data_IF_570204960212
#
_entry.id   IF_570204960212
#
_cell.length_a   1.000
_cell.length_b   1.000
_cell.length_c   1.000
_cell.angle_alpha   90.00
_cell.angle_beta   90.00
_cell.angle_gamma   90.00
#
_symmetry.space_group_name_H-M   'P 1'
#
loop_
_entity.id
_entity.type
_entity.pdbx_description
1 polymer ?
#
# COMPACT_ATOMS: atom_id res chain seq x y z
N UNK A 1 49.87 9.34 -23.76
CA UNK A 1 48.81 8.51 -22.88
C UNK A 1 47.93 9.27 -22.10
N UNK A 2 46.99 9.44 -22.60
CA UNK A 2 45.87 10.00 -22.84
C UNK A 2 45.08 9.62 -21.86
N UNK A 3 45.18 10.44 -20.33
CA UNK A 3 44.31 10.12 -18.99
C UNK A 3 42.64 10.58 -20.12
N UNK A 4 42.13 9.51 -20.49
CA UNK A 4 40.84 9.56 -20.26
C UNK A 4 40.37 8.98 -18.81
N UNK A 5 40.49 10.27 -18.40
CA UNK A 5 39.49 10.41 -16.58
C UNK A 5 38.22 9.34 -17.28
N UNK A 6 37.71 8.29 -15.98
CA UNK A 6 36.35 7.92 -16.73
C UNK A 6 35.39 8.86 -16.29
N UNK A 7 34.55 9.29 -17.12
CA UNK A 7 33.62 10.63 -16.36
C UNK A 7 32.28 9.75 -16.36
N UNK A 8 31.86 10.06 -15.09
CA UNK A 8 30.22 9.26 -14.91
C UNK A 8 29.50 9.98 -16.19
N UNK A 9 28.54 9.22 -16.60
CA UNK A 9 27.35 9.46 -17.18
C UNK A 9 25.94 9.50 -16.57
N UNK A 10 25.45 10.23 -17.60
CA UNK A 10 23.76 10.71 -16.99
C UNK A 10 23.15 9.81 -16.14
N UNK A 11 23.02 8.74 -16.50
CA UNK A 11 22.74 7.70 -16.16
C UNK A 11 23.32 7.05 -14.78
N UNK A 12 24.75 7.06 -14.91
CA UNK A 12 25.03 7.08 -13.30
C UNK A 12 24.76 8.10 -12.30
N UNK A 13 24.59 9.42 -12.65
CA UNK A 13 24.18 10.50 -11.81
C UNK A 13 22.77 10.32 -11.82
N UNK A 14 21.62 9.98 -12.02
CA UNK A 14 20.63 9.11 -11.65
C UNK A 14 20.62 8.42 -10.66
N UNK A 15 21.31 7.39 -10.72
CA UNK A 15 21.41 6.33 -9.61
C UNK A 15 21.85 6.64 -8.41
N UNK A 16 23.18 7.97 -8.54
CA UNK A 16 24.06 8.18 -7.40
C UNK A 16 22.76 9.57 -6.76
N UNK A 17 22.22 10.11 -7.14
CA UNK A 17 21.09 10.82 -6.81
C UNK A 17 19.58 10.30 -6.15
N UNK A 18 19.48 8.46 -6.64
CA UNK A 18 18.57 7.81 -6.21
C UNK A 18 18.94 7.08 -4.65
N UNK A 19 20.42 6.93 -4.63
CA UNK A 19 20.96 6.42 -3.55
C UNK A 19 21.03 7.47 -2.55
N UNK A 20 21.16 8.99 -2.61
CA UNK A 20 21.45 9.84 -2.09
C UNK A 20 20.22 10.42 -1.58
N UNK A 21 19.28 10.32 -2.11
CA UNK A 21 17.67 10.64 -1.81
C UNK A 21 17.41 9.53 -0.79
N UNK A 22 17.26 8.52 -1.30
CA UNK A 22 16.87 7.04 -0.32
C UNK A 22 17.74 7.64 1.33
N UNK A 23 18.57 7.71 1.36
CA UNK A 23 19.40 8.00 2.57
C UNK A 23 18.69 9.11 3.39
N UNK A 24 18.74 10.60 2.81
CA UNK A 24 18.22 11.33 3.20
C UNK A 24 16.69 11.47 3.32
N UNK A 25 16.19 10.53 2.57
CA UNK A 25 14.47 10.47 2.64
C UNK A 25 14.38 9.40 4.42
N UNK A 26 15.29 8.53 4.18
CA UNK A 26 15.56 7.59 5.42
C UNK A 26 15.90 8.71 6.67
N UNK A 27 16.83 9.23 6.84
CA UNK A 27 17.17 9.95 7.80
C UNK A 27 16.13 10.98 8.34
N UNK A 28 15.75 11.71 7.19
CA UNK A 28 14.28 12.68 7.92
C UNK A 28 13.03 11.88 8.55
N UNK A 29 12.69 10.06 8.26
CA UNK A 29 11.74 9.62 8.31
C UNK A 29 12.11 8.90 9.82
N UNK A 30 13.14 8.94 10.01
CA UNK A 30 13.86 8.56 11.39
C UNK A 30 13.96 10.00 12.32
N UNK A 31 14.01 10.99 11.97
CA UNK A 31 13.85 11.96 12.65
C UNK A 31 12.29 12.79 13.28
N UNK A 32 11.54 12.63 12.10
CA UNK A 32 10.21 13.25 12.43
C UNK A 32 9.41 12.21 13.58
N UNK A 33 8.90 13.11 14.53
CA UNK A 33 8.45 12.85 15.31
C UNK A 33 6.96 12.40 15.63
N UNK A 34 6.13 12.60 13.91
CA UNK A 34 4.97 12.92 13.86
C UNK A 34 4.39 11.43 13.20
N UNK A 35 3.48 10.84 13.54
CA UNK A 35 3.03 9.53 13.42
C UNK A 35 3.67 8.04 14.11
N UNK A 36 3.52 6.97 13.90
CA UNK A 36 3.85 5.48 14.51
C UNK A 36 5.26 5.38 14.39
N UNK A 37 6.04 5.48 15.18
CA UNK A 37 7.83 5.27 15.60
C UNK A 37 8.05 4.10 14.40
N UNK A 38 7.39 3.15 14.62
CA UNK A 38 7.56 1.48 14.27
C UNK A 38 7.66 1.81 12.76
N UNK A 39 6.49 2.50 12.24
CA UNK A 39 5.76 2.96 10.20
C UNK A 39 6.97 3.98 9.88
N UNK A 40 7.66 4.73 10.60
CA UNK A 40 8.56 5.33 10.25
C UNK A 40 9.84 4.67 9.94
N UNK A 41 10.43 4.02 11.08
CA UNK A 41 11.54 2.78 10.92
C UNK A 41 11.19 1.87 9.80
N UNK A 42 10.20 1.13 9.84
CA UNK A 42 9.99 0.05 8.72
C UNK A 42 10.23 1.01 7.22
N UNK A 43 9.36 1.87 6.60
CA UNK A 43 9.76 2.61 6.10
C UNK A 43 10.86 3.40 5.31
N UNK A 44 11.66 3.90 6.42
CA UNK A 44 12.68 4.57 6.23
C UNK A 44 14.07 3.32 6.25
N UNK A 45 13.79 1.82 6.65
CA UNK A 45 14.88 0.68 5.96
C UNK A 45 13.81 0.31 4.96
N UNK A 46 12.81 0.45 4.43
CA UNK A 46 12.79 -0.03 2.94
C UNK A 46 13.13 0.52 1.99
N UNK A 47 13.47 1.95 2.56
CA UNK A 47 13.49 3.18 1.08
C UNK A 47 15.20 2.90 1.18
N UNK A 48 16.08 2.97 2.28
CA UNK A 48 17.62 2.35 2.66
C UNK A 48 17.59 1.02 1.76
N UNK A 49 17.00 0.41 1.61
CA UNK A 49 16.86 -1.24 1.02
C UNK A 49 16.94 -0.63 -0.55
N UNK A 50 15.88 -0.07 -0.95
CA UNK A 50 15.78 0.60 -2.31
C UNK A 50 17.10 1.68 -2.85
N UNK A 51 17.47 2.23 -1.61
CA UNK A 51 19.05 2.64 -2.31
C UNK A 51 20.35 1.49 -2.70
N UNK A 52 20.13 0.55 -1.68
CA UNK A 52 21.28 -0.32 -1.81
C UNK A 52 20.97 -0.98 -3.14
N UNK A 53 19.90 -1.18 -3.78
CA UNK A 53 19.66 -1.48 -4.65
C UNK A 53 19.91 -1.04 -5.63
N UNK A 54 20.14 -0.04 -6.24
CA UNK A 54 20.27 1.19 -6.61
C UNK A 54 22.09 1.29 -6.61
N UNK A 55 22.51 1.10 -5.60
CA UNK A 55 24.01 1.09 -5.46
C UNK A 55 24.48 -0.36 -5.43
N UNK A 56 24.09 -1.12 -5.38
CA UNK A 56 24.24 -2.56 -6.58
C UNK A 56 24.75 -2.66 -7.47
N UNK A 57 23.14 -1.85 -8.44
CA UNK A 57 23.27 -1.56 -10.06
C UNK A 57 24.61 -0.30 -10.25
N UNK A 58 24.52 0.84 -9.54
CA UNK A 58 25.95 1.72 -9.72
C UNK A 58 27.32 1.04 -9.86
N UNK A 59 27.61 0.04 -8.44
CA UNK A 59 28.43 -0.26 -8.66
C UNK A 59 28.96 -1.13 -9.79
N UNK A 60 28.32 -1.88 -10.05
CA UNK A 60 28.03 -2.90 -11.28
C UNK A 60 28.35 -1.97 -12.79
N UNK A 61 27.67 -1.07 -12.83
CA UNK A 61 27.17 -0.84 -14.23
C UNK A 61 28.03 0.48 -14.34
N UNK A 62 28.41 1.04 -13.56
CA UNK A 62 29.18 2.66 -13.20
C UNK A 62 30.69 2.03 -13.89
N UNK A 63 31.01 2.67 -14.93
CA UNK A 63 32.88 2.30 -15.36
C UNK A 63 33.64 2.37 -14.73
N UNK A 64 33.38 3.83 -14.06
CA UNK A 64 34.75 4.25 -13.14
C UNK A 64 34.98 3.65 -11.67
N UNK A 65 33.70 3.23 -11.49
CA UNK A 65 33.73 2.42 -9.72
C UNK A 65 33.98 0.43 -10.43
N UNK A 66 33.32 0.71 -11.55
CA UNK A 66 33.76 -0.99 -11.92
C UNK A 66 35.22 -1.23 -12.37
N UNK A 67 36.31 0.19 -12.56
CA UNK A 67 37.42 -0.11 -12.73
C UNK A 67 38.13 -0.21 -11.40
N UNK A 68 37.46 0.65 -10.57
CA UNK A 68 38.43 1.12 -9.12
C UNK A 68 38.19 0.04 -7.78
N UNK A 69 36.73 -0.60 -7.91
CA UNK A 69 36.61 -2.03 -7.02
C UNK A 69 36.44 -2.96 -7.55
N UNK A 70 36.03 -3.73 -8.47
CA UNK A 70 35.31 -4.91 -8.94
C UNK A 70 36.46 -5.35 -9.45
N UNK A 71 37.61 -4.65 -10.32
CA UNK A 71 38.68 -5.25 -10.87
C UNK A 71 39.66 -5.80 -9.68
N UNK A 72 39.72 -5.51 -8.91
CA UNK A 72 40.65 -5.85 -7.75
C UNK A 72 39.68 -6.70 -6.85
N UNK A 73 38.50 -6.66 -6.53
CA UNK A 73 38.04 -7.57 -5.44
C UNK A 73 36.12 -7.71 -6.15
N UNK A 74 36.24 -8.84 -7.12
CA UNK A 74 35.04 -9.31 -7.92
C UNK A 74 33.65 -9.53 -6.38
N UNK A 75 34.32 -10.10 -5.53
CA UNK A 75 32.99 -10.40 -4.58
C UNK A 75 31.87 -9.18 -3.70
N UNK A 76 32.65 -7.60 -4.50
CA UNK A 76 32.10 -6.79 -3.54
C UNK A 76 30.90 -6.96 -4.80
N UNK A 77 30.77 -7.14 -6.17
CA UNK A 77 29.50 -7.30 -6.75
C UNK A 77 28.16 -8.22 -5.67
N UNK A 78 28.78 -8.62 -5.06
CA UNK A 78 27.46 -9.81 -4.29
C UNK A 78 27.33 -8.79 -2.93
N UNK A 79 27.67 -8.07 -2.36
CA UNK A 79 27.67 -7.74 -1.25
C UNK A 79 26.49 -7.15 -0.73
N UNK A 80 25.25 -6.56 -1.74
CA UNK A 80 24.21 -6.02 -1.75
C UNK A 80 22.92 -7.06 -2.35
N UNK A 81 23.57 -8.05 -2.68
CA UNK A 81 22.20 -8.80 -3.09
C UNK A 81 21.25 -9.31 -1.85
N UNK A 82 21.67 -8.99 -0.55
CA UNK A 82 20.53 -9.36 0.02
C UNK A 82 19.33 -8.20 0.19
N UNK A 83 20.17 -7.15 -0.37
CA UNK A 83 18.86 -5.85 -0.64
C UNK A 83 17.39 -5.86 -1.09
N UNK A 84 17.29 -6.68 -1.87
CA UNK A 84 16.17 -7.09 -2.44
C UNK A 84 15.45 -7.97 -1.45
N UNK A 85 15.82 -8.82 -0.76
CA UNK A 85 14.91 -9.86 -0.33
C UNK A 85 14.49 -9.49 1.06
N UNK A 86 14.85 -7.85 1.60
CA UNK A 86 14.09 -7.72 2.67
C UNK A 86 13.05 -6.22 2.20
N UNK A 87 13.01 -6.68 0.66
CA UNK A 87 12.21 -5.16 0.61
C UNK A 87 11.04 -5.36 0.83
N UNK A 88 10.47 -6.46 0.25
CA UNK A 88 9.01 -7.10 0.12
C UNK A 88 8.43 -7.12 1.61
N UNK A 89 9.16 -8.05 2.54
CA UNK A 89 8.86 -8.13 4.05
C UNK A 89 8.58 -6.92 4.37
N UNK A 90 9.81 -5.67 4.46
CA UNK A 90 9.64 -4.21 4.94
C UNK A 90 8.17 -3.64 4.63
N UNK A 91 7.79 -3.69 2.98
CA UNK A 91 6.91 -3.23 2.43
C UNK A 91 5.68 -3.48 3.43
N UNK A 92 5.29 -5.02 3.09
CA UNK A 92 4.55 -5.81 4.25
C UNK A 92 4.40 -5.25 5.37
N UNK A 93 5.16 -5.53 6.07
CA UNK A 93 5.18 -4.62 7.92
C UNK A 93 4.89 -3.51 7.74
N UNK A 94 5.66 -2.67 6.91
CA UNK A 94 5.39 -1.45 6.96
C UNK A 94 3.49 -0.65 6.74
N UNK A 95 3.19 -1.24 5.71
CA UNK A 95 1.39 -0.93 5.39
C UNK A 95 0.88 -1.82 6.36
N UNK A 96 1.44 -2.80 6.70
CA UNK A 96 0.69 -3.68 7.97
C UNK A 96 0.59 -2.26 9.42
N UNK A 97 1.53 -2.03 9.80
CA UNK A 97 1.75 -0.99 11.22
C UNK A 97 1.33 0.26 10.90
N UNK A 98 0.88 0.49 8.96
CA UNK A 98 0.33 1.59 9.15
C UNK A 98 -1.30 1.86 9.12
N UNK A 99 -1.71 0.46 8.61
CA UNK A 99 -3.27 -0.06 8.52
C UNK A 99 -3.93 -0.33 9.97
N UNK A 100 -2.65 -1.17 10.60
CA UNK A 100 -3.61 -1.50 12.36
C UNK A 100 -2.86 -0.37 13.09
N UNK A 101 -3.39 0.19 14.28
CA UNK A 101 -3.06 1.07 15.43
C UNK A 101 -2.27 0.09 16.38
N UNK A 102 -2.53 -1.64 16.77
CA UNK A 102 -1.90 -1.73 17.48
C UNK A 102 -1.21 -3.21 17.25
N UNK A 103 -0.36 -2.76 15.86
CA UNK A 103 0.11 -3.64 15.43
C UNK A 103 1.60 -3.45 15.99
N UNK A 104 2.13 -4.65 16.47
CA UNK A 104 3.87 -5.01 17.03
C UNK A 104 4.03 -5.90 16.25
N UNK A 105 5.35 -5.79 16.03
CA UNK A 105 6.32 -6.52 14.89
C UNK A 105 6.81 -7.86 16.52
N UNK A 106 6.43 -8.92 15.94
CA UNK A 106 6.76 -10.04 17.10
C UNK A 106 8.20 -10.61 16.68
N UNK A 107 8.81 -11.68 17.40
CA UNK A 107 9.73 -12.36 16.83
C UNK A 107 9.38 -13.24 15.69
N UNK A 108 8.05 -13.91 15.89
CA UNK A 108 7.73 -14.62 14.62
C UNK A 108 7.84 -14.17 13.45
N UNK A 109 8.00 -12.76 13.65
CA UNK A 109 7.65 -11.90 12.13
C UNK A 109 9.48 -12.11 11.18
N UNK A 110 10.01 -12.48 12.05
CA UNK A 110 11.49 -12.79 11.59
C UNK A 110 12.09 -13.75 10.52
N UNK A 111 10.92 -14.64 10.63
CA UNK A 111 11.13 -15.87 9.99
C UNK A 111 10.75 -14.98 8.60
N UNK A 112 9.78 -14.21 8.15
CA UNK A 112 10.24 -13.58 6.97
C UNK A 112 10.77 -12.67 5.72
N UNK A 113 12.39 -12.80 6.98
CA UNK A 113 12.88 -12.35 6.56
C UNK A 113 14.33 -13.33 6.89
N UNK A 114 14.01 -14.77 6.78
CA UNK A 114 15.03 -15.96 6.68
C UNK A 114 16.07 -15.81 5.28
N UNK A 115 15.21 -15.38 4.00
CA UNK A 115 15.68 -15.57 3.01
C UNK A 115 16.77 -14.30 2.67
N UNK A 116 16.91 -13.22 3.47
CA UNK A 116 18.08 -12.53 3.40
C UNK A 116 19.11 -12.71 4.26
N UNK A 117 19.12 -13.40 5.40
CA UNK A 117 20.10 -13.94 6.63
C UNK A 117 20.48 -15.40 5.85
N UNK A 118 20.10 -16.07 5.01
CA UNK A 118 20.40 -17.23 4.56
C UNK A 118 21.09 -16.69 3.15
N UNK A 119 21.36 -15.63 2.77
CA UNK A 119 21.96 -15.00 1.50
C UNK A 119 23.01 -14.84 1.23
N UNK A 120 24.03 -14.57 2.71
CA UNK A 120 25.63 -15.26 3.09
C UNK A 120 25.85 -16.50 2.12
N UNK A 121 25.59 -17.44 2.70
CA UNK A 121 25.32 -18.58 2.53
C UNK A 121 25.42 -19.48 1.63
N UNK A 122 23.94 -18.46 0.72
CA UNK A 122 23.89 -18.71 -1.03
C UNK A 122 24.96 -18.00 -2.00
N UNK A 123 25.21 -17.07 -1.80
CA UNK A 123 26.61 -16.48 -1.75
C UNK A 123 27.79 -17.17 -2.37
N UNK A 124 28.05 -17.65 -0.70
CA UNK A 124 29.04 -18.70 -0.35
C UNK A 124 29.36 -20.08 -1.15
N UNK A 125 28.08 -20.68 -1.41
CA UNK A 125 27.50 -21.27 -2.41
C UNK A 125 27.77 -21.42 -4.06
N UNK A 126 27.47 -20.01 -4.51
CA UNK A 126 27.76 -19.53 -5.88
C UNK A 126 29.59 -19.20 -6.06
N UNK A 127 29.91 -18.81 -4.96
CA UNK A 127 31.93 -18.62 -4.87
C UNK A 127 32.13 -19.86 -5.26
N UNK A 128 31.75 -21.43 -4.56
CA UNK A 128 32.14 -22.19 -4.31
C UNK A 128 32.22 -23.00 -5.86
N UNK A 129 31.34 -22.93 -6.25
CA UNK A 129 30.61 -22.70 -8.04
C UNK A 129 31.31 -22.30 -9.07
N UNK A 130 31.51 -20.98 -8.84
CA UNK A 130 32.28 -20.00 -9.76
C UNK A 130 33.83 -20.10 -9.16
N UNK A 131 34.76 -20.60 -10.38
CA UNK A 131 35.96 -20.24 -10.13
C UNK A 131 36.75 -18.62 -10.10
N UNK A 132 38.10 -18.85 -9.65
CA UNK A 132 37.98 -16.71 -9.59
C UNK A 132 38.43 -16.68 -10.68
N UNK A 133 38.57 -17.46 -12.04
CA UNK A 133 38.69 -16.91 -13.45
C UNK A 133 37.01 -16.41 -13.84
N UNK A 134 35.82 -17.42 -13.15
CA UNK A 134 34.92 -16.79 -13.60
C UNK A 134 34.22 -15.91 -12.91
N UNK A 135 34.87 -15.54 -11.97
CA UNK A 135 34.55 -14.57 -10.59
C UNK A 135 35.01 -13.02 -11.52
N UNK A 136 36.17 -13.12 -12.21
CA UNK A 136 36.65 -11.84 -12.66
C UNK A 136 36.22 -11.99 -14.62
N UNK A 137 36.11 -12.92 -15.15
CA UNK A 137 35.29 -12.71 -16.21
C UNK A 137 33.69 -12.34 -16.54
N UNK A 138 32.67 -12.32 -14.86
CA UNK A 138 31.76 -12.11 -14.62
C UNK A 138 31.47 -10.19 -14.29
N UNK A 139 32.44 -10.02 -14.28
CA UNK A 139 32.81 -8.58 -14.91
C UNK A 139 32.52 -7.70 -15.64
N UNK A 140 33.49 -8.20 -16.17
CA UNK A 140 33.23 -8.01 -17.79
C UNK A 140 32.19 -8.49 -18.76
N UNK A 141 31.40 -9.90 -18.42
CA UNK A 141 30.58 -10.02 -18.67
C UNK A 141 29.76 -10.72 -17.73
N UNK A 142 28.19 -10.07 -17.53
CA UNK A 142 27.46 -10.40 -16.67
C UNK A 142 26.94 -11.91 -17.38
N UNK A 143 27.05 -12.35 -18.27
CA UNK A 143 26.24 -13.62 -19.08
C UNK A 143 27.13 -14.88 -18.62
N UNK A 144 28.00 -14.51 -17.72
CA UNK A 144 28.95 -15.52 -17.06
C UNK A 144 28.48 -15.69 -15.54
N UNK A 145 27.78 -14.99 -14.83
CA UNK A 145 27.28 -15.20 -13.81
C UNK A 145 25.92 -15.39 -13.96
N UNK A 146 25.07 -14.91 -15.14
CA UNK A 146 23.52 -15.85 -15.47
C UNK A 146 23.68 -16.81 -15.44
N UNK A 147 24.55 -17.67 -16.57
CA UNK A 147 24.94 -18.85 -16.69
C UNK A 147 25.22 -19.71 -15.40
N UNK A 148 25.71 -19.00 -14.64
CA UNK A 148 25.48 -19.78 -13.22
C UNK A 148 24.34 -19.70 -12.73
N UNK A 149 23.89 -21.29 -12.11
CA UNK A 149 22.22 -22.00 -11.83
C UNK A 149 22.28 -21.03 -10.43
N UNK A 150 23.10 -21.02 -9.60
CA UNK A 150 22.96 -21.11 -7.98
C UNK A 150 22.51 -18.98 -8.17
N UNK A 151 23.44 -18.39 -9.12
CA UNK A 151 23.05 -16.76 -9.27
C UNK A 151 21.72 -16.83 -9.90
N UNK A 152 21.63 -17.38 -10.72
CA UNK A 152 20.52 -17.56 -11.74
C UNK A 152 19.03 -17.63 -10.64
N UNK A 153 19.11 -18.66 -10.02
CA UNK A 153 17.97 -18.82 -9.08
C UNK A 153 17.83 -17.56 -7.62
N UNK A 154 19.25 -17.08 -7.50
CA UNK A 154 18.59 -16.04 -6.65
C UNK A 154 18.39 -15.30 -7.02
N UNK A 155 18.62 -14.26 -7.88
CA UNK A 155 18.30 -13.46 -9.09
C UNK A 155 16.84 -13.71 -9.46
N UNK A 156 16.32 -15.06 -9.68
CA UNK A 156 14.87 -15.03 -10.15
C UNK A 156 14.19 -15.22 -8.66
N UNK A 157 14.80 -16.02 -7.41
CA UNK A 157 13.98 -15.91 -6.54
C UNK A 157 13.54 -14.64 -5.55
N UNK A 158 14.64 -13.44 -6.16
CA UNK A 158 14.55 -11.81 -5.10
C UNK A 158 13.44 -11.94 -6.11
N UNK A 159 12.69 -11.68 -7.02
CA UNK A 159 11.86 -11.17 -8.09
C UNK A 159 10.53 -11.88 -7.19
N UNK A 160 10.74 -13.38 -7.60
CA UNK A 160 9.44 -13.75 -6.85
C UNK A 160 8.92 -13.54 -5.47
N UNK A 161 9.81 -13.65 -4.76
CA UNK A 161 9.67 -12.92 -3.40
C UNK A 161 8.94 -12.00 -3.29
N UNK A 162 9.74 -10.39 -3.92
CA UNK A 162 9.44 -9.48 -3.55
C UNK A 162 7.75 -8.98 -4.61
N UNK A 163 7.43 -9.47 -5.56
CA UNK A 163 6.29 -9.91 -5.97
C UNK A 163 5.12 -10.67 -5.13
N UNK A 164 5.29 -11.92 -4.45
CA UNK A 164 4.78 -12.41 -3.57
C UNK A 164 4.41 -11.72 -2.58
N UNK A 165 5.23 -10.83 -2.32
CA UNK A 165 5.32 -9.65 -0.96
C UNK A 165 4.07 -8.46 -1.73
N UNK A 166 4.35 -8.49 -3.10
CA UNK A 166 3.34 -7.15 -3.51
C UNK A 166 1.89 -7.55 -3.17
N UNK A 167 1.97 -8.44 -4.10
CA UNK A 167 0.44 -9.03 -3.87
C UNK A 167 -0.14 -9.82 -2.41
N UNK A 168 0.39 -9.85 -1.67
CA UNK A 168 0.02 -10.13 0.35
C UNK A 168 -0.35 -8.53 0.69
N UNK A 169 0.59 -7.60 -0.20
CA UNK A 169 0.82 -6.25 0.58
C UNK A 169 -0.77 -5.41 -0.23
N UNK A 170 -1.01 -5.79 -1.50
CA UNK A 170 -2.11 -5.71 -2.15
C UNK A 170 -3.37 -6.15 -1.57
N UNK A 171 -3.40 -7.50 -1.38
CA UNK A 171 -4.86 -8.09 -0.71
C UNK A 171 -4.65 -7.45 0.83
N UNK A 172 -3.45 -7.00 1.72
CA UNK A 172 -3.99 -7.16 3.12
C UNK A 172 -4.89 -5.16 2.96
N UNK A 173 -4.25 -4.57 1.85
CA UNK A 173 -4.80 -3.00 1.06
C UNK A 173 -6.30 -3.31 0.96
N UNK A 174 -7.03 -4.10 0.23
CA UNK A 174 -8.23 -4.68 -0.20
C UNK A 174 -8.99 -4.98 0.74
N UNK A 175 -8.71 -5.69 1.59
CA UNK A 175 -9.19 -6.08 2.91
C UNK A 175 -9.54 -5.07 3.81
N UNK A 176 -8.73 -4.33 4.20
CA UNK A 176 -8.52 -3.30 4.67
C UNK A 176 -9.94 -1.98 4.30
N UNK A 177 -10.15 -1.68 3.32
CA UNK A 177 -11.10 -0.91 2.52
C UNK A 177 -12.19 -1.44 2.20
N UNK A 178 -12.41 -3.08 2.56
CA UNK A 178 -13.60 -3.68 2.51
C UNK A 178 -13.82 -3.31 4.23
N UNK A 179 -13.36 -3.52 5.17
CA UNK A 179 -13.31 -3.36 6.59
C UNK A 179 -13.75 -1.83 7.09
N UNK A 180 -12.72 -1.02 6.26
CA UNK A 180 -13.76 0.34 6.77
C UNK A 180 -14.88 0.71 5.98
N UNK A 181 -15.29 -0.35 4.85
CA UNK A 181 -16.68 0.20 4.41
C UNK A 181 -17.75 -0.35 5.81
N UNK A 182 -17.14 -1.41 5.94
CA UNK A 182 -17.88 -2.05 7.35
C UNK A 182 -18.38 -1.05 8.67
N UNK A 183 -17.37 -0.21 8.86
CA UNK A 183 -17.19 0.10 10.40
C UNK A 183 -17.62 1.54 10.52
N UNK A 184 -17.59 2.13 8.78
CA UNK A 184 -17.23 3.79 8.84
C UNK A 184 -18.18 4.49 7.91
N UNK A 185 -19.19 5.42 8.50
CA UNK A 185 -20.17 5.99 7.12
C UNK A 185 -19.19 6.64 6.50
N UNK A 186 -18.46 7.49 6.56
CA UNK A 186 -17.35 8.60 6.38
C UNK A 186 -16.38 7.70 5.47
N UNK A 187 -15.58 8.15 4.61
CA UNK A 187 -13.99 7.48 4.43
C UNK A 187 -12.94 8.69 3.63
N UNK A 188 -13.89 9.77 4.23
CA UNK A 188 -12.91 10.78 2.83
C UNK A 188 -11.98 11.64 3.99
N UNK A 189 -11.50 11.03 5.07
CA UNK A 189 -10.48 11.64 5.97
C UNK A 189 -9.70 10.34 6.06
N UNK A 190 -9.83 9.25 5.86
CA UNK A 190 -9.07 7.79 5.94
C UNK A 190 -8.39 7.38 4.44
N UNK A 191 -8.73 8.20 3.21
CA UNK A 191 -8.29 7.22 2.06
C UNK A 191 -6.71 7.66 1.85
N UNK A 192 -6.03 6.20 1.83
CA UNK A 192 -4.97 6.30 1.94
C UNK A 192 -4.02 6.32 0.45
N UNK A 193 -3.91 7.47 -0.21
CA UNK A 193 -4.09 7.38 -1.42
C UNK A 193 -2.57 7.56 -2.19
N UNK A 194 -1.31 7.88 -1.00
CA UNK A 194 0.17 7.53 -1.12
C UNK A 194 -0.08 5.93 -0.75
N UNK A 195 -0.69 5.37 -0.21
CA UNK A 195 -0.20 4.20 0.38
C UNK A 195 -0.64 3.52 -1.05
N UNK A 196 -1.79 3.68 -1.70
CA UNK A 196 -1.92 2.93 -3.13
C UNK A 196 -0.92 3.50 -4.17
N UNK A 197 -0.38 4.46 -4.41
CA UNK A 197 0.81 5.09 -5.00
C UNK A 197 1.85 4.09 -4.79
N UNK A 198 2.25 4.61 -3.37
CA UNK A 198 3.87 3.43 -2.96
C UNK A 198 3.54 1.82 -3.70
N UNK A 199 2.91 0.93 -3.21
CA UNK A 199 2.04 -0.06 -3.52
C UNK A 199 2.27 -0.43 -5.19
N UNK A 200 1.01 0.13 -5.82
CA UNK A 200 1.25 -0.14 -6.84
C UNK A 200 2.43 0.34 -7.59
N UNK A 201 3.45 1.54 -7.46
CA UNK A 201 4.60 1.95 -8.26
C UNK A 201 5.85 1.17 -7.74
N UNK A 202 5.93 0.62 -6.45
CA UNK A 202 6.71 -0.73 -6.43
C UNK A 202 6.31 -1.83 -7.35
N UNK A 203 4.87 -2.41 -7.07
CA UNK A 203 4.49 -3.34 -7.89
C UNK A 203 5.08 -3.65 -9.53
N UNK A 204 4.76 -2.32 -10.21
CA UNK A 204 4.78 -1.86 -11.32
C UNK A 204 6.22 -1.87 -11.80
N UNK A 205 7.60 -1.73 -10.62
CA UNK A 205 9.06 -1.74 -10.97
C UNK A 205 9.58 -3.43 -11.30
N UNK A 206 8.83 -3.69 -9.79
CA UNK A 206 9.48 -5.26 -9.98
C UNK A 206 8.43 -5.89 -11.00
N UNK A 207 7.24 -5.72 -11.37
CA UNK A 207 6.66 -6.37 -12.56
C UNK A 207 8.03 -5.91 -13.56
N UNK A 208 8.32 -4.90 -14.11
CA UNK A 208 8.96 -4.85 -15.18
C UNK A 208 10.73 -5.24 -15.00
N UNK A 209 11.13 -5.12 -13.92
CA UNK A 209 12.13 -5.89 -13.67
C UNK A 209 11.99 -8.32 -14.24
N UNK A 210 10.76 -8.35 -13.62
CA UNK A 210 10.60 -9.62 -14.07
C UNK A 210 10.42 -9.42 -15.35
N UNK A 211 9.53 -9.08 -16.11
CA UNK A 211 9.70 -8.68 -17.67
C UNK A 211 10.87 -8.74 -18.26
N UNK A 212 11.86 -7.49 -17.77
CA UNK A 212 13.46 -7.62 -18.39
C UNK A 212 13.96 -9.54 -18.14
N UNK A 213 13.95 -9.50 -16.66
CA UNK A 213 14.85 -11.44 -17.05
C UNK A 213 13.58 -12.11 -17.90
N UNK A 214 12.41 -12.38 -17.74
CA UNK A 214 11.79 -13.53 -18.70
C UNK A 214 12.19 -12.93 -20.02
N UNK A 215 12.12 -11.50 -20.39
CA UNK A 215 12.60 -11.08 -22.20
C UNK A 215 14.24 -11.24 -22.55
N UNK A 216 15.17 -11.76 -21.42
CA UNK A 216 16.50 -11.32 -21.78
C UNK A 216 17.14 -12.81 -22.51
N UNK A 217 16.48 -13.45 -23.00
CA UNK A 217 16.74 -14.64 -24.00
C UNK A 217 15.85 -14.34 -25.43
N UNK A 218 15.13 -13.77 -25.18
CA UNK A 218 13.95 -13.17 -26.79
C UNK A 218 14.49 -11.77 -27.19
N UNK A 219 15.30 -10.86 -26.81
CA UNK A 219 15.84 -9.65 -27.04
C UNK A 219 17.25 -9.78 -27.31
N UNK A 220 17.52 -8.67 -28.18
CA UNK A 220 19.27 -8.30 -28.52
C UNK A 220 19.69 -7.71 -27.05
N UNK A 221 20.99 -7.61 -26.82
CA UNK A 221 21.26 -7.24 -25.63
C UNK A 221 21.22 -5.88 -25.33
N UNK A 222 20.93 -5.42 -26.79
CA UNK A 222 21.24 -3.52 -26.85
C UNK A 222 19.47 -3.74 -26.28
N UNK A 223 18.55 -4.22 -26.70
CA UNK A 223 17.20 -3.98 -26.31
C UNK A 223 16.83 -4.24 -24.37
N UNK A 224 17.41 -5.61 -24.16
CA UNK A 224 17.95 -5.90 -22.52
C UNK A 224 18.49 -4.73 -21.82
N UNK A 225 19.80 -3.94 -22.57
CA UNK A 225 20.25 -3.07 -21.60
C UNK A 225 19.25 -1.65 -21.74
N UNK A 226 18.78 -1.11 -22.98
CA UNK A 226 17.23 -0.11 -22.74
C UNK A 226 16.42 -0.68 -21.68
N UNK A 227 16.07 -1.45 -21.85
CA UNK A 227 15.05 -1.51 -20.66
C UNK A 227 15.38 -1.70 -19.47
N UNK A 228 16.86 -2.11 -19.04
CA UNK A 228 17.18 -2.06 -17.69
C UNK A 228 17.28 -0.45 -17.35
N UNK A 229 17.79 0.01 -18.15
CA UNK A 229 18.02 1.59 -18.31
C UNK A 229 16.85 2.52 -18.07
N UNK A 230 15.21 1.99 -18.61
CA UNK A 230 14.51 2.72 -18.79
C UNK A 230 13.70 2.16 -17.13
N UNK A 231 14.05 0.93 -16.72
CA UNK A 231 13.61 0.16 -15.11
C UNK A 231 14.28 1.44 -13.87
N UNK A 232 15.40 1.58 -14.08
CA UNK A 232 16.41 2.42 -13.37
C UNK A 232 15.90 3.96 -13.63
N UNK A 233 15.42 4.32 -14.38
CA UNK A 233 14.56 5.90 -14.56
C UNK A 233 13.63 6.05 -13.45
N UNK A 234 12.40 4.73 -14.19
CA UNK A 234 11.44 4.64 -13.08
C UNK A 234 11.54 4.55 -11.73
N UNK A 235 12.19 3.27 -11.40
CA UNK A 235 12.61 3.96 -9.71
C UNK A 235 13.28 5.21 -9.52
N UNK A 236 13.93 6.04 -9.88
CA UNK A 236 14.51 7.56 -9.98
C UNK A 236 13.04 8.64 -9.74
N UNK A 237 12.33 8.25 -10.61
CA UNK A 237 10.78 9.01 -11.01
C UNK A 237 10.10 8.67 -9.78
N UNK A 238 9.89 7.34 -9.26
CA UNK A 238 9.37 6.57 -8.21
C UNK A 238 9.72 6.96 -6.84
N UNK A 239 11.25 7.27 -6.27
CA UNK A 239 11.40 7.97 -5.30
C UNK A 239 11.19 9.24 -5.44
N UNK A 240 11.82 10.11 -6.32
CA UNK A 240 11.14 11.83 -6.42
C UNK A 240 9.75 11.73 -6.22
N UNK A 241 8.86 11.07 -6.89
CA UNK A 241 7.31 10.97 -6.10
C UNK A 241 6.95 10.84 -4.76
N UNK A 242 7.37 9.72 -3.95
CA UNK A 242 7.55 9.27 -2.79
C UNK A 242 7.73 10.61 -1.98
N UNK A 243 9.12 11.01 -2.25
CA UNK A 243 9.19 12.30 -1.52
C UNK A 243 9.32 13.21 -1.53
N UNK A 244 8.27 13.89 -3.25
CA UNK A 244 7.53 14.81 -2.59
C UNK A 244 6.29 14.98 -1.82
N UNK A 245 5.68 13.15 -2.44
CA UNK A 245 4.47 12.97 -1.88
C UNK A 245 4.89 13.46 -0.27
N UNK A 246 5.53 12.86 0.23
CA UNK A 246 5.97 12.65 1.84
C UNK A 246 6.05 14.09 2.04
N UNK A 247 6.54 15.09 2.02
CA UNK A 247 6.64 16.85 2.02
C UNK A 247 5.42 17.42 2.04
N UNK A 248 4.64 17.02 1.21
CA UNK A 248 3.42 17.23 0.97
C UNK A 248 1.65 16.64 1.87
N UNK A 249 2.19 15.62 2.67
CA UNK A 249 1.11 14.99 2.96
C UNK A 249 2.13 14.43 4.34
N UNK A 250 2.14 15.21 5.38
CA UNK A 250 2.78 14.86 6.98
C UNK A 250 1.74 14.65 7.72
N UNK A 251 0.14 14.70 7.25
CA UNK A 251 -0.98 14.12 8.03
C UNK A 251 -1.18 12.83 9.00
N UNK A 252 -1.46 13.02 10.07
CA UNK A 252 -1.77 11.90 10.66
C UNK A 252 -2.59 11.00 10.36
N UNK A 253 -2.67 9.62 10.43
CA UNK A 253 -3.07 8.30 9.56
C UNK A 253 -4.39 7.79 10.96
N UNK A 254 -5.31 8.17 11.16
CA UNK A 254 -6.71 6.87 12.04
C UNK A 254 -6.23 5.85 11.19
N UNK A 255 -5.68 4.99 12.19
CA UNK A 255 -5.71 3.18 12.13
C UNK A 255 -7.08 2.60 12.57
N UNK A 256 -7.23 1.02 12.24
CA UNK A 256 -8.39 0.53 12.86
C UNK A 256 -7.49 -0.37 13.14
N UNK A 257 -8.18 -1.61 14.45
CA UNK A 257 -7.38 -2.46 15.38
C UNK A 257 -7.59 -3.76 14.52
N UNK A 258 -6.07 -4.63 14.80
CA UNK A 258 -5.56 -5.52 14.39
C UNK A 258 -6.47 -6.81 14.74
N UNK A 259 -7.14 -7.55 13.85
CA UNK A 259 -7.90 -8.56 13.91
C UNK A 259 -6.70 -10.13 14.52
N UNK A 260 -5.66 -9.89 14.03
CA UNK A 260 -5.07 -10.81 14.83
C UNK A 260 -4.20 -10.37 16.18
N UNK A 261 -4.33 -9.08 16.28
CA UNK A 261 -3.70 -8.59 17.52
C UNK A 261 -4.12 -9.46 19.43
N UNK A 262 -2.96 -8.97 20.01
CA UNK A 262 -3.55 -9.76 21.34
C UNK A 262 -4.82 -8.94 21.66
N UNK A 263 -5.87 -10.02 21.67
CA UNK A 263 -7.29 -9.50 22.39
C UNK A 263 -6.60 -9.01 24.21
N UNK A 264 -6.71 -7.85 24.08
CA UNK A 264 -6.63 -7.22 25.38
C UNK A 264 -8.37 -7.83 26.26
N UNK A 265 -8.63 -8.51 27.12
CA UNK A 265 -10.32 -8.82 27.64
C UNK A 265 -10.76 -8.22 27.79
N UNK A 266 -11.68 -8.19 26.23
CA UNK A 266 -12.88 -7.93 26.17
C UNK A 266 -13.86 -8.96 26.77
N UNK A 267 -15.10 -9.27 27.85
CA UNK A 267 -15.78 -10.14 28.22
C UNK A 267 -15.64 -11.30 27.33
N UNK A 268 -15.02 -12.68 27.62
CA UNK A 268 -15.43 -13.74 26.64
C UNK A 268 -16.37 -13.74 25.87
N UNK A 269 -15.75 -13.74 24.74
CA UNK A 269 -16.79 -13.98 23.20
C UNK A 269 -16.82 -16.18 23.25
N UNK A 270 -18.30 -15.40 23.67
CA UNK A 270 -19.31 -16.92 23.53
C UNK A 270 -18.72 -17.71 22.33
N UNK A 271 -18.36 -18.93 22.57
CA UNK A 271 -17.96 -20.07 21.57
C UNK A 271 -18.62 -19.94 20.31
N UNK A 272 -18.09 -19.61 19.45
CA UNK A 272 -19.31 -19.68 18.00
C UNK A 272 -20.18 -20.67 17.90
N UNK A 273 -21.32 -20.54 18.51
CA UNK A 273 -22.46 -21.02 18.03
C UNK A 273 -22.77 -21.61 16.62
N UNK A 274 -22.85 -22.68 16.13
CA UNK A 274 -23.43 -23.01 14.97
C UNK A 274 -23.99 -21.97 13.98
N UNK A 275 -24.16 -22.10 12.69
CA UNK A 275 -24.64 -21.76 11.52
C UNK A 275 -26.37 -21.82 11.97
N UNK A 276 -26.98 -21.19 12.60
CA UNK A 276 -28.65 -20.97 12.99
C UNK A 276 -28.95 -19.98 11.63
N UNK A 277 -29.66 -20.33 11.01
CA UNK A 277 -31.01 -20.19 9.69
C UNK A 277 -31.23 -18.21 10.20
N UNK A 278 -30.92 -17.21 8.80
CA UNK A 278 -30.45 -16.08 8.83
C UNK A 278 -31.80 -15.36 9.25
N UNK A 279 -32.26 -15.58 10.32
CA UNK A 279 -34.04 -15.19 10.89
C UNK A 279 -33.55 -14.42 12.09
N UNK A 280 -33.63 -12.81 11.45
CA UNK A 280 -33.24 -11.69 12.80
C UNK A 280 -34.55 -11.73 13.12
N UNK A 281 -34.36 -11.30 14.76
CA UNK A 281 -35.74 -11.07 15.12
C UNK A 281 -35.99 -9.65 14.85
N UNK A 282 -37.60 -9.43 14.42
CA UNK A 282 -38.10 -8.08 13.50
C UNK A 282 -37.82 -7.00 14.71
N UNK A 283 -37.78 -7.07 15.85
CA UNK A 283 -37.55 -6.17 16.86
C UNK A 283 -36.15 -5.87 16.45
N UNK A 284 -35.11 -6.65 16.43
CA UNK A 284 -33.59 -5.76 16.07
C UNK A 284 -33.82 -4.92 15.01
N UNK A 285 -34.77 -5.93 13.94
CA UNK A 285 -34.13 -4.75 12.47
C UNK A 285 -34.92 -3.76 12.89
N UNK A 286 -36.46 -3.51 13.30
CA UNK A 286 -36.95 -2.30 13.91
C UNK A 286 -36.45 -1.49 14.61
N UNK A 287 -35.27 -1.83 15.78
CA UNK A 287 -34.51 -0.43 16.33
C UNK A 287 -33.50 -0.15 15.20
N UNK A 288 -33.03 -0.94 14.37
CA UNK A 288 -32.17 -0.31 13.43
C UNK A 288 -32.82 0.69 12.55
N UNK A 289 -33.81 0.70 12.18
CA UNK A 289 -34.93 1.44 11.47
C UNK A 289 -35.14 2.14 12.35
N UNK A 290 -35.92 2.58 13.54
CA UNK A 290 -36.06 3.36 14.55
C UNK A 290 -34.83 4.17 14.33
N UNK A 291 -33.92 4.13 14.82
CA UNK A 291 -32.15 4.52 14.92
C UNK A 291 -32.09 5.42 13.91
N UNK A 292 -32.28 4.84 12.88
CA UNK A 292 -32.18 5.74 11.54
C UNK A 292 -33.19 7.03 11.14
N UNK A 293 -34.88 6.66 11.36
CA UNK A 293 -35.58 7.15 10.74
C UNK A 293 -36.22 7.93 12.06
N UNK A 294 -36.49 7.83 13.21
CA UNK A 294 -36.75 8.46 13.93
C UNK A 294 -35.49 9.85 15.07
N UNK A 295 -34.51 8.53 15.31
CA UNK A 295 -33.04 9.47 15.88
C UNK A 295 -32.54 9.89 14.95
N UNK A 296 -32.61 10.06 13.92
CA UNK A 296 -31.46 10.54 13.02
C UNK A 296 -30.56 10.29 12.65
N UNK A 297 -29.66 9.18 13.45
CA UNK A 297 -28.24 9.15 13.75
C UNK A 297 -27.51 8.89 12.78
N UNK A 298 -27.74 8.88 11.40
CA UNK A 298 -27.08 9.34 10.06
C UNK A 298 -26.88 10.87 9.85
N UNK A 299 -27.31 11.36 10.59
CA UNK A 299 -26.84 13.09 10.33
C UNK A 299 -25.78 13.15 11.52
N UNK A 300 -24.87 12.56 11.93
CA UNK A 300 -23.70 12.54 12.08
C UNK A 300 -22.67 12.62 11.41
N UNK A 301 -21.85 13.32 11.14
CA UNK A 301 -20.72 13.22 10.17
C UNK A 301 -19.74 11.57 10.12
N UNK A 302 -19.27 11.42 10.86
CA UNK A 302 -18.52 10.39 11.28
C UNK A 302 -19.33 9.21 11.92
N UNK A 303 -19.95 8.89 11.69
CA UNK A 303 -20.95 8.38 12.12
C UNK A 303 -20.50 6.46 11.99
N UNK A 304 -20.12 6.12 13.36
CA UNK A 304 -19.56 4.61 13.21
C UNK A 304 -20.60 3.50 13.50
N UNK A 305 -20.17 1.98 13.13
CA UNK A 305 -21.41 1.04 13.90
C UNK A 305 -21.44 0.71 14.95
N UNK A 306 -20.28 1.50 15.71
CA UNK A 306 -20.22 0.98 16.89
C UNK A 306 -21.57 1.95 17.80
N UNK A 307 -21.49 3.48 17.41
CA UNK A 307 -22.28 4.37 17.61
C UNK A 307 -23.88 3.97 17.01
N UNK A 308 -23.76 3.00 16.10
CA UNK A 308 -25.28 3.16 15.58
C UNK A 308 -25.83 2.14 16.57
N UNK A 309 -25.45 0.97 16.80
CA UNK A 309 -25.42 -0.09 17.83
C UNK A 309 -25.79 0.13 18.75
N UNK A 310 -25.24 1.03 19.69
CA UNK A 310 -25.43 1.70 20.72
C UNK A 310 -26.45 2.21 20.62
N UNK A 311 -27.18 3.04 19.85
CA UNK A 311 -28.60 3.54 19.54
C UNK A 311 -29.72 2.60 19.36
N UNK A 312 -29.44 1.65 18.50
CA UNK A 312 -30.34 1.13 18.16
C UNK A 312 -30.50 -0.16 20.10
N UNK A 313 -29.37 -0.15 21.14
CA UNK A 313 -29.13 -0.95 21.49
C UNK A 313 -28.86 -2.39 21.43
N UNK A 314 -28.27 -2.44 20.64
CA UNK A 314 -27.48 -3.42 20.00
C UNK A 314 -26.29 -4.13 19.56
N UNK A 315 -25.83 -5.51 19.96
CA UNK A 315 -24.10 -5.59 20.23
C UNK A 315 -23.37 -5.44 18.31
N UNK A 316 -22.81 -4.89 18.12
CA UNK A 316 -22.37 -4.03 17.07
C UNK A 316 -22.08 -5.21 16.20
N UNK A 317 -21.54 -6.62 16.58
CA UNK A 317 -21.73 -7.51 15.52
C UNK A 317 -22.78 -8.15 14.77
N UNK A 318 -24.18 -7.94 15.74
CA UNK A 318 -25.60 -7.90 15.76
C UNK A 318 -26.24 -7.09 14.34
N UNK A 319 -25.59 -5.46 14.70
CA UNK A 319 -26.19 -4.76 14.03
C UNK A 319 -25.24 -4.63 12.45
N UNK A 320 -24.06 -5.30 12.50
CA UNK A 320 -23.50 -5.25 11.21
C UNK A 320 -24.12 -6.58 10.19
N UNK A 321 -24.40 -7.65 10.96
CA UNK A 321 -24.90 -9.01 10.18
C UNK A 321 -26.35 -8.36 9.78
N UNK A 322 -27.20 -7.74 10.72
CA UNK A 322 -28.61 -7.63 9.68
C UNK A 322 -28.21 -6.69 9.04
N UNK A 323 -27.28 -5.53 9.09
CA UNK A 323 -27.38 -4.43 7.78
C UNK A 323 -26.83 -5.20 6.59
N UNK A 324 -25.61 -6.16 6.69
CA UNK A 324 -24.79 -6.59 5.41
C UNK A 324 -26.21 -7.74 4.96
N UNK A 325 -26.86 -8.92 5.84
CA UNK A 325 -27.75 -10.14 5.23
C UNK A 325 -29.42 -9.38 5.16
N UNK A 326 -30.13 -8.22 5.77
CA UNK A 326 -31.35 -8.18 6.11
C UNK A 326 -31.39 -6.68 4.85
N UNK A 327 -30.52 -5.76 4.78
CA UNK A 327 -30.51 -4.80 4.06
C UNK A 327 -29.54 -4.92 2.78
N UNK A 328 -29.30 -6.17 2.72
CA UNK A 328 -27.97 -6.18 1.85
C UNK A 328 -27.05 -5.48 1.62
N UNK A 329 -26.45 -4.11 2.35
CA UNK A 329 -25.43 -3.01 2.20
C UNK A 329 -24.80 -3.50 3.25
N UNK A 330 -23.34 -2.67 2.69
CA UNK A 330 -22.62 -2.60 3.62
C UNK A 330 -22.89 -1.21 4.73
N UNK A 331 -22.37 -1.03 5.96
CA UNK A 331 -22.76 -0.05 6.86
C UNK A 331 -22.13 1.27 6.04
N UNK A 332 -21.59 1.44 5.40
CA UNK A 332 -21.07 2.99 4.40
C UNK A 332 -22.10 3.08 4.26
N UNK A 333 -22.54 2.25 2.98
CA UNK A 333 -23.97 2.45 1.71
C UNK A 333 -25.00 2.63 2.93
N UNK A 334 -25.40 1.48 3.62
CA UNK A 334 -26.99 1.75 4.37
C UNK A 334 -26.95 3.64 5.24
N UNK A 335 -25.59 3.78 5.46
CA UNK A 335 -25.53 5.33 6.16
C UNK A 335 -25.91 6.25 4.89
N UNK A 336 -25.45 5.89 3.94
CA UNK A 336 -25.52 7.12 3.06
C UNK A 336 -26.26 6.71 2.23
N UNK A 337 -27.42 5.92 2.06
CA UNK A 337 -28.14 5.97 1.61
C UNK A 337 -29.38 6.85 2.29
N UNK A 338 -29.49 6.21 3.51
CA UNK A 338 -30.36 7.54 4.06
C UNK A 338 -30.26 8.77 4.30
N UNK A 339 -28.65 9.14 4.28
CA UNK A 339 -28.54 10.68 4.52
C UNK A 339 -28.89 10.80 2.58
N UNK A 340 -28.60 10.26 1.34
CA UNK A 340 -29.45 10.57 0.09
C UNK A 340 -30.89 10.68 0.30
N UNK A 341 -31.51 9.69 0.91
CA UNK A 341 -33.22 9.72 1.03
C UNK A 341 -33.57 11.32 1.85
N UNK A 342 -32.76 11.66 3.25
CA UNK A 342 -33.13 13.09 3.49
C UNK A 342 -32.67 14.33 2.78
N UNK A 343 -31.27 14.13 1.98
CA UNK A 343 -30.90 14.71 0.60
C UNK A 343 -32.24 15.65 -0.02
N UNK A 344 -32.74 13.91 -0.54
CA UNK A 344 -33.62 14.57 -1.82
C UNK A 344 -35.01 15.46 -1.28
N UNK A 345 -35.63 15.01 0.15
CA UNK A 345 -36.60 15.75 0.96
C UNK A 345 -36.41 16.86 1.18
N UNK A 346 -34.83 17.16 1.40
CA UNK A 346 -34.51 18.66 1.65
C UNK A 346 -34.09 19.67 0.31
N UNK A 347 -34.02 18.87 -1.03
CA UNK A 347 -33.97 19.28 -1.77
C UNK A 347 -35.36 19.71 -2.59
N UNK A 348 -36.14 19.50 -2.30
CA UNK A 348 -37.74 19.76 -2.63
C UNK A 348 -37.92 20.59 -1.34
N UNK A 349 -38.32 20.14 -0.23
CA UNK A 349 -38.62 21.24 1.27
C UNK A 349 -37.96 22.84 0.81
N UNK A 350 -36.60 23.01 0.25
CA UNK A 350 -35.70 24.17 0.73
C UNK A 350 -35.29 24.57 -0.40
N UNK A 351 -35.60 24.77 -1.34
CA UNK A 351 -35.25 25.28 -3.33
C UNK A 351 -34.34 26.58 -3.01
N UNK A 352 -34.20 27.75 -1.83
CA UNK A 352 -33.50 28.59 -1.63
C UNK A 352 -32.22 28.01 -1.23
N UNK A 353 -31.97 26.80 -0.43
CA UNK A 353 -30.81 26.73 0.11
C UNK A 353 -29.74 25.96 -1.32
N UNK A 354 -28.12 26.75 -1.31
CA UNK A 354 -27.73 25.29 -2.09
C UNK A 354 -26.95 24.11 -1.66
N UNK A 355 -26.86 23.47 -2.95
CA UNK A 355 -26.76 21.99 -2.85
C UNK A 355 -25.48 21.47 -1.85
N UNK A 356 -24.50 22.41 -1.88
CA UNK A 356 -23.80 22.43 -0.50
C UNK A 356 -24.44 22.61 1.19
N UNK A 357 -25.30 23.29 1.15
CA UNK A 357 -25.60 23.73 2.39
C UNK A 357 -26.72 22.21 2.38
N UNK A 358 -27.31 21.98 1.58
CA UNK A 358 -28.17 20.76 1.58
C UNK A 358 -27.51 19.50 2.09
N UNK A 359 -26.19 19.26 1.28
CA UNK A 359 -25.13 18.23 1.65
C UNK A 359 -25.01 18.02 3.14
N UNK A 360 -24.43 19.21 3.70
CA UNK A 360 -23.89 19.97 5.17
C UNK A 360 -25.20 18.82 6.29
N UNK A 361 -26.51 19.52 5.89
CA UNK A 361 -27.95 19.20 6.84
C UNK A 361 -28.03 18.18 6.44
N UNK A 362 -27.65 17.01 5.47
CA UNK A 362 -28.05 15.47 4.94
C UNK A 362 -27.11 14.48 6.07
N UNK A 363 -26.04 15.25 6.55
CA UNK A 363 -24.53 15.15 7.37
C UNK A 363 -23.42 14.49 6.58
N UNK A 364 -23.42 14.71 5.34
CA UNK A 364 -22.45 14.75 4.27
C UNK A 364 -21.13 16.10 4.67
N UNK A 365 -19.94 15.11 5.02
CA UNK A 365 -18.38 16.20 5.38
C UNK A 365 -17.82 16.24 4.16
N UNK A 366 -18.19 16.01 2.85
CA UNK A 366 -17.94 16.72 1.66
C UNK A 366 -18.78 16.63 0.49
N UNK A 367 -18.61 17.67 -0.21
CA UNK A 367 -19.78 18.10 -1.42
C UNK A 367 -19.09 16.96 -2.83
N UNK A 368 -17.81 15.82 -2.30
CA UNK A 368 -17.09 15.22 -3.64
C UNK A 368 -18.22 13.63 -3.29
N UNK A 369 -18.06 13.56 -2.06
CA UNK A 369 -19.12 12.26 -1.50
C UNK A 369 -20.51 12.63 -1.56
N UNK A 370 -21.04 13.50 -1.29
CA UNK A 370 -22.71 14.11 -1.47
C UNK A 370 -22.42 13.46 -2.78
N UNK A 371 -22.17 14.40 -3.78
CA UNK A 371 -22.23 14.06 -5.46
C UNK A 371 -22.10 12.71 -5.53
N UNK A 372 -21.20 11.68 -5.21
CA UNK A 372 -21.13 10.02 -5.76
C UNK A 372 -22.06 9.44 -5.15
N UNK A 373 -22.56 10.18 -3.96
CA UNK A 373 -23.69 8.80 -3.07
C UNK A 373 -25.36 9.37 -4.14
N UNK A 374 -25.32 10.55 -4.00
CA UNK A 374 -26.22 11.05 -4.53
C UNK A 374 -26.79 10.36 -6.29
N UNK A 375 -25.76 10.22 -6.81
CA UNK A 375 -25.61 9.85 -8.15
C UNK A 375 -25.63 8.34 -7.93
N UNK A 376 -25.40 7.72 -7.03
CA UNK A 376 -25.37 6.25 -7.12
C UNK A 376 -26.40 5.86 -6.70
N UNK A 377 -27.61 6.53 -5.65
CA UNK A 377 -28.69 6.05 -5.16
C UNK A 377 -29.70 6.68 -5.76
N UNK A 378 -30.04 7.96 -6.40
CA UNK A 378 -30.75 8.40 -7.21
C UNK A 378 -30.58 8.41 -8.54
N UNK A 379 -29.09 7.89 -8.94
CA UNK A 379 -29.42 7.89 -10.24
C UNK A 379 -28.84 9.37 -11.18
N UNK A 380 -29.41 10.59 -10.78
CA UNK A 380 -28.84 11.79 -11.31
C UNK A 380 -28.24 12.38 -10.45
N UNK A 381 -27.65 13.65 -10.84
CA UNK A 381 -27.10 14.43 -9.76
C UNK A 381 -28.19 15.33 -9.08
N UNK A 382 -27.60 16.02 -7.74
CA UNK A 382 -28.33 16.51 -6.89
C UNK A 382 -29.37 18.46 -7.66
N UNK A 383 -28.38 19.00 -8.35
CA UNK A 383 -28.86 19.55 -9.12
C UNK A 383 -30.15 19.55 -10.39
N UNK A 384 -29.55 18.42 -11.06
CA UNK A 384 -30.77 17.52 -11.94
C UNK A 384 -31.99 17.27 -11.05
N UNK A 385 -31.59 16.77 -10.34
CA UNK A 385 -32.87 16.21 -9.57
C UNK A 385 -33.95 17.21 -9.18
N UNK A 386 -33.21 18.66 -8.36
CA UNK A 386 -33.86 19.71 -7.92
C UNK A 386 -34.82 20.33 -8.84
N UNK A 387 -33.94 20.47 -10.39
CA UNK A 387 -34.34 20.91 -12.02
C UNK A 387 -36.18 19.68 -12.16
N UNK A 388 -35.70 18.80 -11.96
CA UNK A 388 -36.86 17.82 -12.50
C UNK A 388 -38.00 17.94 -11.38
N UNK A 389 -37.76 17.88 -10.15
CA UNK A 389 -38.57 17.95 -8.68
C UNK A 389 -39.13 19.31 -8.66
N UNK A 390 -38.79 20.88 -9.34
CA UNK A 390 -38.97 21.93 -9.47
C UNK A 390 -40.34 21.95 -10.98
N UNK A 391 -39.78 21.12 -11.82
CA UNK A 391 -40.62 20.85 -13.08
C UNK A 391 -42.05 20.24 -13.04
N UNK A 392 -42.10 19.22 -12.05
CA UNK A 392 -43.39 18.43 -11.79
C UNK A 392 -44.25 19.07 -10.61
N UNK A 393 -43.63 20.19 -10.38
CA UNK A 393 -44.59 20.97 -9.13
C UNK A 393 -45.15 22.28 -9.47
#
# INVERSE_FOLDING_TARGET
MSLQTPIFNFHDIALILVVFQSLLLAGLLLTLRQGKRLSNRLLALFITATGMVALDTLLYWCAPLKQLYLADSPQIFFLLKFAPLVQGPLLYFYVKSVIYTDFHARTRDLVHFIPAFACPVWIALIFNTLGSDQLQAGIHDYVVYWDNLLFRALIVGEVILVLVYALATLKLMLDYGKRLRENYSNLGGIERRWLKILIMGFSLIYLWTLLIQLSSSLVTQQTASLMGLAGNYLNFLFINLLVFYNLLHSNVVQGIRDPEGPTQTAPAAEPAAEERKDTFAPAQIRSIERAMTEDRVYLTPDLTLEQLATSANLPARTTSNIINRHFNMSFFDFVNYHRVEAAKALLIAEPDKSVLEISELAGFNSKSAFNRFFKKFAGVTPTEFRKESSAQT
#
